data_IF_010660053105
#
_entry.id   IF_010660053105
#
_cell.length_a   1.000
_cell.length_b   1.000
_cell.length_c   1.000
_cell.angle_alpha   90.00
_cell.angle_beta   90.00
_cell.angle_gamma   90.00
#
_symmetry.space_group_name_H-M   'P 1'
#
loop_
_entity.id
_entity.type
_entity.pdbx_description
1 polymer ?
#
# COMPACT_ATOMS: atom_id res chain seq x y z
N UNK A 1 -3.02 -12.88 3.16
CA UNK A 1 -2.23 -11.49 2.77
C UNK A 1 -1.74 -11.62 3.71
N UNK A 2 -2.43 -11.21 4.98
CA UNK A 2 -1.39 -10.68 6.59
C UNK A 2 -0.29 -11.82 7.16
N UNK A 3 -1.34 -12.68 6.88
CA UNK A 3 -0.55 -14.68 7.47
C UNK A 3 0.96 -14.61 6.30
N UNK A 4 1.25 -14.43 4.67
CA UNK A 4 1.72 -14.66 4.11
C UNK A 4 2.80 -13.49 4.24
N UNK A 5 2.47 -12.31 4.61
CA UNK A 5 3.73 -10.98 5.05
C UNK A 5 4.21 -11.14 6.87
N UNK A 6 3.24 -11.85 7.82
CA UNK A 6 4.26 -12.16 8.46
C UNK A 6 4.66 -13.58 8.81
N UNK A 7 4.68 -14.46 8.06
CA UNK A 7 5.38 -15.78 7.67
C UNK A 7 6.69 -16.20 6.93
N UNK A 8 6.55 -15.08 5.85
CA UNK A 8 7.60 -14.93 5.43
C UNK A 8 8.66 -13.44 5.24
N UNK A 9 9.62 -14.07 5.68
CA UNK A 9 10.52 -12.79 5.77
C UNK A 9 11.21 -11.91 4.65
N UNK A 10 11.66 -13.26 3.67
CA UNK A 10 12.40 -12.99 2.38
C UNK A 10 11.58 -12.46 1.18
N UNK A 11 11.84 -11.74 0.34
CA UNK A 11 10.78 -10.89 -0.48
C UNK A 11 10.58 -12.69 -1.86
N UNK A 12 11.61 -13.29 -1.89
CA UNK A 12 11.81 -14.39 -2.46
C UNK A 12 10.11 -15.19 -2.00
N UNK A 13 10.92 -15.79 -0.27
CA UNK A 13 9.33 -16.51 0.29
C UNK A 13 8.59 -15.81 0.19
N UNK A 14 7.82 -14.64 0.41
CA UNK A 14 6.89 -13.60 0.15
C UNK A 14 6.25 -14.16 -1.12
N UNK A 15 6.90 -13.94 -1.81
CA UNK A 15 6.07 -14.09 -3.34
C UNK A 15 5.90 -15.53 -3.81
N UNK A 16 6.66 -16.12 -3.55
CA UNK A 16 6.09 -17.61 -3.69
C UNK A 16 4.73 -17.73 -3.25
N UNK A 17 4.66 -17.79 -1.88
CA UNK A 17 3.41 -17.77 -0.99
C UNK A 17 2.40 -17.58 -1.64
N UNK A 18 2.44 -15.81 -1.96
CA UNK A 18 1.57 -15.16 -2.63
C UNK A 18 1.15 -15.89 -3.82
N UNK A 19 2.06 -16.48 -4.42
CA UNK A 19 1.91 -17.14 -6.08
C UNK A 19 1.21 -18.44 -5.95
N UNK A 20 1.37 -18.94 -4.78
CA UNK A 20 0.89 -20.12 -4.57
C UNK A 20 -0.40 -20.25 -4.04
N UNK A 21 -1.06 -18.85 -2.97
CA UNK A 21 -2.52 -18.70 -2.78
C UNK A 21 -3.33 -18.00 -3.94
N UNK A 22 -2.86 -17.16 -4.80
CA UNK A 22 -3.54 -16.96 -5.71
C UNK A 22 -3.87 -18.17 -7.02
N UNK A 23 -2.67 -18.41 -7.18
CA UNK A 23 -2.68 -19.19 -8.43
C UNK A 23 -3.89 -20.75 -8.29
N UNK A 24 -3.96 -21.21 -6.54
CA UNK A 24 -5.18 -22.09 -6.24
C UNK A 24 -6.26 -21.22 -6.60
N UNK A 25 -6.61 -20.24 -7.04
CA UNK A 25 -7.89 -19.35 -6.84
C UNK A 25 -7.88 -19.12 -8.52
N UNK A 26 -7.14 -18.78 -9.02
CA UNK A 26 -7.18 -18.38 -10.57
C UNK A 26 -7.59 -16.68 -10.53
N UNK A 27 -7.19 -16.17 -9.53
CA UNK A 27 -7.76 -14.51 -9.16
C UNK A 27 -6.40 -13.81 -10.27
N UNK A 28 -7.00 -12.77 -10.49
CA UNK A 28 -5.81 -11.84 -11.02
C UNK A 28 -6.77 -10.45 -11.09
N UNK A 29 -6.14 -9.49 -10.60
CA UNK A 29 -6.32 -8.38 -11.11
C UNK A 29 -5.23 -7.25 -10.64
N UNK A 30 -5.43 -5.83 -10.44
CA UNK A 30 -4.83 -4.39 -9.94
C UNK A 30 -4.75 -4.60 -8.38
N UNK A 31 -6.07 -5.48 -7.79
CA UNK A 31 -5.39 -5.07 -6.41
C UNK A 31 -4.43 -6.39 -5.61
N UNK A 32 -4.35 -7.28 -6.55
CA UNK A 32 -3.54 -8.32 -6.48
C UNK A 32 -1.98 -7.91 -6.70
N UNK A 33 -2.19 -7.05 -7.75
CA UNK A 33 -0.67 -6.59 -7.90
C UNK A 33 -0.17 -5.86 -6.92
N UNK A 34 -0.89 -5.00 -7.05
CA UNK A 34 -0.49 -4.36 -5.61
C UNK A 34 -0.36 -4.23 -4.29
N UNK A 35 -0.66 -5.75 -3.89
CA UNK A 35 -0.65 -6.48 -2.50
C UNK A 35 0.65 -7.09 -2.95
N UNK A 36 1.04 -7.73 -4.08
CA UNK A 36 2.15 -8.23 -4.62
C UNK A 36 3.25 -7.30 -4.34
N UNK A 37 3.14 -6.47 -5.04
CA UNK A 37 4.49 -5.39 -4.77
C UNK A 37 4.39 -5.02 -3.51
N UNK A 38 3.55 -4.86 -2.57
CA UNK A 38 3.70 -4.70 -1.08
C UNK A 38 4.16 -5.78 -0.34
N UNK A 39 3.82 -6.79 -0.33
CA UNK A 39 4.72 -7.90 0.17
C UNK A 39 6.21 -8.07 0.01
N UNK A 40 6.25 -7.87 -0.85
CA UNK A 40 8.50 -7.58 -1.50
C UNK A 40 8.91 -6.14 -1.09
N UNK A 41 8.32 -5.93 -0.83
CA UNK A 41 8.97 -4.11 -0.29
C UNK A 41 8.71 -4.55 1.57
N UNK A 42 7.58 -4.92 1.56
CA UNK A 42 7.36 -5.44 3.18
C UNK A 42 8.46 -6.50 3.34
N UNK A 43 9.08 -6.89 3.17
CA UNK A 43 9.49 -8.15 3.18
C UNK A 43 11.39 -8.47 3.13
N UNK A 44 11.72 -6.96 1.96
CA UNK A 44 12.75 -6.35 1.96
C UNK A 44 13.47 -5.34 3.10
N UNK A 45 12.19 -5.28 3.52
CA UNK A 45 12.03 -4.15 4.94
C UNK A 45 12.32 -4.36 6.02
N UNK A 46 11.81 -6.05 6.35
CA UNK A 46 11.42 -6.86 7.34
C UNK A 46 10.35 -6.17 8.19
N UNK A 47 9.28 -5.70 7.79
CA UNK A 47 8.36 -4.73 8.04
C UNK A 47 7.13 -5.56 9.35
N UNK A 48 7.19 -6.84 8.82
CA UNK A 48 5.87 -7.54 9.10
C UNK A 48 4.68 -7.29 8.53
N UNK A 49 3.51 -7.97 9.80
CA UNK A 49 2.36 -7.63 9.55
C UNK A 49 1.85 -5.62 9.27
N UNK A 50 2.72 -5.12 10.38
CA UNK A 50 2.68 -3.82 10.35
C UNK A 50 3.02 -2.61 8.54
N UNK A 51 4.22 -3.86 8.30
CA UNK A 51 4.61 -3.07 7.77
C UNK A 51 3.83 -3.13 5.95
N UNK A 52 3.92 -4.54 6.10
CA UNK A 52 2.88 -4.66 4.73
C UNK A 52 1.87 -3.95 4.66
N UNK A 53 0.77 -3.55 5.60
CA UNK A 53 -0.18 -2.72 5.25
C UNK A 53 0.17 -0.94 4.82
N UNK A 54 1.22 -1.18 5.84
CA UNK A 54 1.78 0.45 5.60
C UNK A 54 2.18 0.55 3.81
N UNK A 55 2.94 -0.25 3.17
CA UNK A 55 3.65 -0.62 2.03
C UNK A 55 2.02 -0.65 0.70
N UNK A 56 0.86 -1.57 1.96
CA UNK A 56 -0.35 -1.55 0.50
C UNK A 56 -0.57 -0.68 0.21
N UNK A 57 -1.15 -0.11 1.50
CA UNK A 57 -1.86 1.36 1.09
C UNK A 57 -0.74 2.66 0.46
N UNK A 58 0.49 2.37 0.81
CA UNK A 58 1.49 3.04 0.05
C UNK A 58 0.87 2.57 -1.55
N UNK A 59 1.36 1.83 -1.97
CA UNK A 59 0.94 1.24 -3.85
C UNK A 59 -0.42 1.96 -4.12
N UNK A 60 -1.11 1.75 -3.30
CA UNK A 60 -2.95 1.96 -3.48
C UNK A 60 -3.00 3.45 -3.96
N UNK A 61 -2.25 4.43 -2.64
CA UNK A 61 -2.78 6.26 -3.14
C UNK A 61 -1.29 6.30 -3.90
N UNK A 62 -0.05 5.83 -4.37
CA UNK A 62 0.70 5.82 -5.22
C UNK A 62 0.40 5.50 -6.64
N UNK A 63 -0.67 4.39 -7.06
CA UNK A 63 -1.30 4.58 -8.21
C UNK A 63 -2.29 5.36 -8.96
N UNK A 64 -3.09 5.34 -7.58
CA UNK A 64 -4.39 7.11 -7.70
C UNK A 64 -3.85 8.17 -7.60
N UNK A 65 -2.24 8.62 -7.12
CA UNK A 65 -1.66 9.68 -7.31
C UNK A 65 -0.94 9.74 -8.79
N UNK A 66 -0.68 8.81 -9.12
CA UNK A 66 0.53 8.26 -10.41
C UNK A 66 -0.70 8.86 -11.45
N UNK A 67 -2.02 7.94 -11.46
CA UNK A 67 -3.18 7.90 -12.65
C UNK A 67 -3.70 9.33 -12.44
N UNK A 68 -3.81 10.50 -11.27
CA UNK A 68 -4.67 11.58 -11.66
C UNK A 68 -3.32 12.51 -11.52
N UNK A 69 -2.09 12.37 -11.65
CA UNK A 69 -1.20 13.51 -11.84
C UNK A 69 -1.15 13.86 -12.32
N UNK A 70 -1.34 13.50 -13.93
CA UNK A 70 -1.50 14.40 -15.28
C UNK A 70 -2.13 15.12 -15.54
N UNK A 71 -3.08 15.29 -14.64
CA UNK A 71 -4.35 16.34 -14.59
C UNK A 71 -4.41 17.20 -13.75
N UNK A 72 -2.65 17.22 -13.06
CA UNK A 72 -2.43 18.44 -12.23
C UNK A 72 -0.89 18.87 -12.70
N UNK A 73 -0.29 18.38 -13.63
CA UNK A 73 1.31 18.46 -14.44
C UNK A 73 0.73 19.74 -15.09
N UNK A 74 1.24 20.84 -15.27
CA UNK A 74 1.68 22.07 -16.38
C UNK A 74 0.14 22.51 -16.07
N UNK A 75 -0.63 22.69 -15.68
CA UNK A 75 -1.49 23.88 -14.65
C UNK A 75 -0.20 24.45 -14.12
N UNK A 76 -0.64 26.04 -14.07
CA UNK A 76 0.68 26.85 -14.28
C UNK A 76 0.23 26.99 -12.43
N UNK A 77 -0.45 26.77 -11.68
CA UNK A 77 -0.68 27.04 -10.08
C UNK A 77 0.05 25.90 -9.12
N UNK A 78 0.30 24.15 -9.66
CA UNK A 78 0.17 23.32 -8.85
C UNK A 78 1.45 22.13 -8.95
N UNK A 79 1.87 21.47 -10.26
CA UNK A 79 3.08 20.86 -9.97
C UNK A 79 3.34 21.28 -11.72
N UNK A 80 4.73 22.14 -11.41
CA UNK A 80 5.56 23.14 -12.87
C UNK A 80 6.10 21.74 -13.22
N UNK A 81 6.83 21.07 -13.09
CA UNK A 81 7.70 20.10 -13.49
C UNK A 81 7.65 18.68 -13.18
N UNK A 82 8.20 17.63 -13.57
CA UNK A 82 8.66 15.96 -12.89
C UNK A 82 9.10 16.17 -11.68
N UNK A 83 10.20 16.83 -10.88
CA UNK A 83 11.09 17.35 -9.96
C UNK A 83 9.42 17.25 -8.66
N UNK A 84 8.86 18.29 -8.72
CA UNK A 84 7.80 18.51 -8.55
C UNK A 84 6.68 17.01 -8.29
N UNK A 85 6.40 16.61 -9.44
CA UNK A 85 5.68 15.57 -9.36
C UNK A 85 6.45 14.56 -8.30
N UNK A 86 7.80 14.58 -8.29
CA UNK A 86 8.44 13.22 -7.74
C UNK A 86 7.82 13.39 -6.34
N UNK A 87 8.17 14.96 -5.81
CA UNK A 87 7.93 15.14 -4.59
C UNK A 87 6.99 15.24 -3.80
N UNK A 88 5.69 15.24 -4.44
CA UNK A 88 4.19 15.17 -4.34
C UNK A 88 4.05 13.67 -4.28
N UNK A 89 4.56 12.84 -5.00
CA UNK A 89 4.13 11.73 -4.65
C UNK A 89 4.96 11.06 -3.25
N UNK A 90 6.41 11.46 -3.21
CA UNK A 90 6.43 10.93 -1.67
C UNK A 90 6.49 11.46 -0.80
N UNK A 91 5.45 12.77 -0.97
CA UNK A 91 4.44 13.50 0.29
C UNK A 91 3.23 12.56 0.83
N UNK A 92 2.73 12.13 -0.67
CA UNK A 92 1.66 11.30 -0.92
C UNK A 92 2.03 9.97 0.22
N UNK A 93 3.13 9.59 -0.50
CA UNK A 93 3.53 8.08 0.52
C UNK A 93 3.72 8.33 1.91
N UNK A 94 4.12 9.55 2.37
CA UNK A 94 4.66 9.68 3.88
C UNK A 94 3.35 9.94 4.80
N UNK A 95 2.29 11.17 3.90
CA UNK A 95 1.15 11.07 4.78
C UNK A 95 0.78 9.74 5.09
N UNK A 96 0.73 8.69 4.13
CA UNK A 96 -0.10 7.76 3.82
C UNK A 96 0.10 6.80 4.96
N UNK A 97 1.78 6.68 5.05
CA UNK A 97 2.59 5.89 6.23
C UNK A 97 1.92 6.64 7.27
N UNK A 98 1.76 7.42 7.77
CA UNK A 98 1.63 7.84 8.78
C UNK A 98 0.42 7.51 9.43
N UNK A 99 -0.70 7.93 8.47
CA UNK A 99 -2.00 7.41 8.87
C UNK A 99 -2.43 6.13 9.03
N UNK A 100 -1.77 5.37 7.99
CA UNK A 100 -1.94 3.95 8.80
C UNK A 100 -0.87 3.68 9.86
N UNK A 101 0.17 4.27 10.42
CA UNK A 101 0.90 4.08 11.66
C UNK A 101 -0.15 4.37 13.00
N UNK A 102 -1.17 5.46 12.82
CA UNK A 102 -1.68 6.18 13.45
C UNK A 102 -3.42 5.11 13.90
N UNK A 103 -3.53 4.40 13.15
CA UNK A 103 -4.30 3.44 13.33
C UNK A 103 -3.84 2.28 13.90
N UNK A 104 -2.54 1.84 13.21
CA UNK A 104 -1.75 0.99 14.11
C UNK A 104 -1.29 -0.88 13.48
N UNK A 105 -1.59 -1.55 13.82
CA UNK A 105 -0.91 -2.57 13.67
C UNK A 105 -2.33 -3.45 13.31
N UNK A 106 -2.90 -4.25 12.16
CA UNK A 106 -4.15 -4.95 11.71
C UNK A 106 -3.36 -6.49 12.71
N UNK A 107 -4.85 -7.01 13.11
CA UNK A 107 -4.86 -8.25 13.35
C UNK A 107 -4.90 -9.47 12.66
N UNK A 108 -4.43 -10.62 12.72
CA UNK A 108 -3.95 -11.45 11.57
C UNK A 108 -5.46 -12.18 11.16
N UNK A 109 -6.79 -12.18 12.04
CA UNK A 109 -8.56 -12.35 11.51
C UNK A 109 -8.72 -11.82 10.63
N UNK A 110 -9.86 -12.46 9.42
CA UNK A 110 -9.89 -11.43 8.32
C UNK A 110 -11.22 -10.54 9.10
N UNK A 111 -12.56 -10.79 9.74
CA UNK A 111 -13.27 -9.49 10.48
C UNK A 111 -12.29 -8.57 10.69
N UNK A 112 -11.06 -8.80 11.99
CA UNK A 112 -10.47 -7.50 12.28
C UNK A 112 -9.43 -6.73 10.86
N UNK A 113 -9.42 -7.31 9.65
CA UNK A 113 -8.91 -6.80 8.32
C UNK A 113 -9.59 -6.19 8.15
N UNK A 114 -10.61 -6.36 7.63
CA UNK A 114 -12.36 -5.35 7.06
C UNK A 114 -12.16 -4.15 8.18
N UNK A 115 -12.35 -4.04 9.15
CA UNK A 115 -12.58 -3.11 10.50
C UNK A 115 -11.32 -2.04 10.25
N UNK A 116 -10.05 -2.93 10.28
CA UNK A 116 -9.05 -2.08 9.76
C UNK A 116 -8.76 -1.54 8.69
N UNK A 117 -9.46 -2.13 7.72
CA UNK A 117 -9.20 -1.09 6.19
C UNK A 117 -10.11 0.12 6.13
N UNK A 118 -11.09 0.33 6.90
CA UNK A 118 -12.37 0.95 7.55
C UNK A 118 -11.44 2.31 8.19
N UNK A 119 -11.08 2.12 9.24
CA UNK A 119 -10.04 2.69 10.00
C UNK A 119 -8.99 3.66 9.26
N UNK A 120 -8.42 3.08 8.45
CA UNK A 120 -7.24 3.22 7.57
C UNK A 120 -7.90 4.45 6.53
N UNK A 121 -9.02 4.26 6.07
CA UNK A 121 -9.79 5.15 4.98
C UNK A 121 -10.09 6.71 5.57
N UNK A 122 -10.83 6.05 6.95
CA UNK A 122 -11.46 7.27 7.38
C UNK A 122 -9.99 8.49 8.33
N UNK A 123 -8.38 7.73 8.36
CA UNK A 123 -7.79 8.31 8.78
C UNK A 123 -6.95 9.36 6.98
N UNK A 124 -7.32 8.49 6.25
CA UNK A 124 -6.94 9.06 4.99
C UNK A 124 -7.83 10.32 5.13
N UNK A 125 -9.18 10.20 4.63
CA UNK A 125 -9.92 11.10 4.37
C UNK A 125 -10.01 12.45 5.61
N UNK A 126 -9.14 12.40 6.01
CA UNK A 126 -8.97 13.64 6.92
C UNK A 126 -10.14 14.13 7.82
N UNK A 127 -9.65 14.85 9.11
CA UNK A 127 -10.67 15.72 9.18
C UNK A 127 -11.48 16.96 8.31
N UNK A 128 -12.99 17.29 8.02
CA UNK A 128 -13.53 18.50 7.75
C UNK A 128 -13.05 19.24 8.14
#
# INVERSE_FOLDING_TARGET
>A
MLRVAADNPTPRAAIEAFDDVIGKRGDAGLALDLARRALVRNAAAKGGVAGFASELFSEASGYYASRDLPSFVGSESRVPNSSAAIALKDAIRTATQEAVRRVGTPRLEQSSWQEYVGAVIEQLRGTR
#
